data_IF_453483216222
#
_entry.id   IF_453483216222
#
_cell.length_a   1.000
_cell.length_b   1.000
_cell.length_c   1.000
_cell.angle_alpha   90.00
_cell.angle_beta   90.00
_cell.angle_gamma   90.00
#
_symmetry.space_group_name_H-M   'P 1'
#
loop_
_entity.id
_entity.type
_entity.pdbx_description
1 polymer ?
#
# COMPACT_ATOMS: atom_id res chain seq x y z
N UNK A 1 -26.72 1.10 3.59
CA UNK A 1 -25.23 0.99 4.30
C UNK A 1 -24.33 -0.25 3.53
N UNK A 2 -24.74 -0.55 2.13
CA UNK A 2 -23.82 -1.22 1.87
C UNK A 2 -23.29 -0.03 0.45
N UNK A 3 -24.01 0.96 -0.02
CA UNK A 3 -23.44 2.01 -0.93
C UNK A 3 -21.95 2.55 -0.32
N UNK A 4 -22.18 2.73 1.32
CA UNK A 4 -21.08 3.18 2.18
C UNK A 4 -19.95 2.37 1.92
N UNK A 5 -19.82 1.10 2.13
CA UNK A 5 -18.92 -0.63 1.75
C UNK A 5 -18.59 0.30 0.42
N UNK A 6 -19.35 0.13 -0.47
CA UNK A 6 -18.67 0.11 -1.62
C UNK A 6 -17.58 1.39 -1.96
N UNK A 7 -18.14 2.95 -1.47
CA UNK A 7 -16.84 3.83 -1.36
C UNK A 7 -15.72 3.55 -0.82
N UNK A 8 -15.51 2.68 0.35
CA UNK A 8 -14.99 2.81 0.92
C UNK A 8 -13.62 1.45 0.78
N UNK A 9 -14.19 0.58 -0.21
CA UNK A 9 -13.89 -0.27 -0.94
C UNK A 9 -12.89 0.18 -2.22
N UNK A 10 -13.97 1.18 -3.00
CA UNK A 10 -13.45 1.70 -4.22
C UNK A 10 -12.58 2.83 -3.54
N UNK A 11 -12.14 3.14 -2.51
CA UNK A 11 -11.30 4.66 -2.23
C UNK A 11 -9.96 3.65 -1.71
N UNK A 12 -10.43 2.22 -0.94
CA UNK A 12 -9.03 1.36 -0.67
C UNK A 12 -8.43 0.82 -2.00
N UNK A 13 -8.93 0.47 -2.90
CA UNK A 13 -8.71 0.18 -4.29
C UNK A 13 -7.90 1.08 -4.91
N UNK A 14 -8.48 2.18 -4.87
CA UNK A 14 -7.03 3.54 -5.27
C UNK A 14 -6.11 3.54 -4.83
N UNK A 15 -6.27 3.43 -3.37
CA UNK A 15 -4.93 3.62 -2.51
C UNK A 15 -3.90 2.96 -2.21
N UNK A 16 -4.43 1.64 -2.16
CA UNK A 16 -3.38 0.21 -2.49
C UNK A 16 -2.72 0.00 -4.12
N UNK A 17 -3.64 0.38 -4.89
CA UNK A 17 -2.88 0.62 -6.51
C UNK A 17 -1.99 1.96 -6.28
N UNK A 18 -1.98 3.04 -5.64
CA UNK A 18 -0.90 3.95 -5.35
C UNK A 18 0.18 3.47 -4.58
N UNK A 19 -0.28 2.92 -3.76
CA UNK A 19 0.80 2.37 -2.73
C UNK A 19 1.29 1.27 -3.92
N UNK A 20 1.02 0.67 -4.45
CA UNK A 20 2.10 -0.46 -5.17
C UNK A 20 2.53 -0.07 -6.54
N UNK A 21 2.13 1.07 -7.22
CA UNK A 21 2.86 1.79 -8.01
C UNK A 21 4.54 2.32 -7.53
N UNK A 22 4.23 3.45 -6.43
CA UNK A 22 5.22 3.53 -5.67
C UNK A 22 6.02 2.19 -5.34
N UNK A 23 5.67 1.34 -4.85
CA UNK A 23 7.07 0.04 -4.39
C UNK A 23 7.45 -0.22 -6.02
N UNK A 24 6.41 -0.20 -7.13
CA UNK A 24 7.37 -0.53 -8.31
C UNK A 24 8.13 0.39 -9.09
N UNK A 25 7.89 1.63 -8.95
CA UNK A 25 8.84 2.54 -9.17
C UNK A 25 9.78 2.49 -8.10
N UNK A 26 9.95 2.06 -7.02
CA UNK A 26 11.40 2.17 -6.09
C UNK A 26 12.04 0.93 -6.73
N UNK A 27 11.71 -0.05 -6.76
CA UNK A 27 11.88 -1.18 -7.31
C UNK A 27 13.14 -1.09 -8.96
N UNK A 28 12.13 -0.08 -9.28
CA UNK A 28 13.04 0.02 -10.70
C UNK A 28 14.07 0.71 -10.38
N UNK A 29 13.56 1.98 -10.25
CA UNK A 29 15.09 2.52 -9.53
C UNK A 29 16.36 1.99 -9.34
N UNK A 30 16.25 1.07 -8.24
CA UNK A 30 17.08 0.06 -7.24
C UNK A 30 17.55 -1.20 -8.39
N UNK A 31 17.02 -1.49 -9.25
CA UNK A 31 17.00 -2.63 -10.75
C UNK A 31 17.89 -1.17 -11.48
N UNK A 32 17.58 -0.32 -12.03
CA UNK A 32 17.81 0.53 -12.49
C UNK A 32 19.84 0.47 -12.59
N UNK A 33 19.68 0.83 -11.04
CA UNK A 33 21.33 1.32 -10.43
C UNK A 33 22.09 -0.13 -10.28
N UNK A 34 21.50 -1.18 -10.08
CA UNK A 34 21.83 -2.60 -10.34
C UNK A 34 22.55 -2.54 -11.48
N UNK A 35 22.32 -2.21 -12.91
CA UNK A 35 22.53 -2.46 -14.01
C UNK A 35 23.45 -1.52 -14.45
N UNK A 36 23.95 -0.32 -13.71
CA UNK A 36 24.73 0.80 -13.69
C UNK A 36 24.11 1.73 -15.15
N UNK A 37 22.90 2.12 -14.98
CA UNK A 37 22.21 3.18 -15.99
C UNK A 37 22.22 4.31 -15.29
N UNK A 38 21.83 4.38 -13.88
CA UNK A 38 21.88 5.23 -13.22
C UNK A 38 22.95 5.57 -12.42
N UNK A 39 23.22 7.09 -12.20
CA UNK A 39 23.77 7.85 -10.64
C UNK A 39 23.14 7.08 -9.49
N UNK A 40 23.92 6.65 -8.32
CA UNK A 40 23.58 5.78 -7.20
C UNK A 40 22.90 7.82 -6.47
N UNK A 41 23.29 8.68 -6.89
CA UNK A 41 22.77 9.57 -6.24
C UNK A 41 21.28 10.37 -6.43
N UNK A 42 21.06 10.33 -7.94
CA UNK A 42 19.91 10.63 -8.31
C UNK A 42 18.94 8.90 -7.99
N UNK A 43 19.36 8.13 -8.40
CA UNK A 43 18.15 6.85 -7.80
C UNK A 43 17.99 7.19 -6.27
N UNK A 44 18.77 7.24 -5.27
CA UNK A 44 18.40 7.56 -3.68
C UNK A 44 17.82 8.47 -3.80
N UNK A 45 18.01 10.10 -4.40
CA UNK A 45 17.30 11.21 -4.10
C UNK A 45 15.77 11.03 -4.21
N UNK A 46 15.62 10.07 -6.10
CA UNK A 46 14.11 9.58 -5.97
C UNK A 46 13.36 9.11 -5.51
N UNK A 47 13.96 7.68 -4.89
CA UNK A 47 13.78 7.10 -3.64
C UNK A 47 12.88 7.62 -2.76
N UNK A 48 13.88 8.65 -2.43
CA UNK A 48 13.67 8.95 -0.43
C UNK A 48 12.25 10.25 -1.00
N UNK A 49 12.20 10.66 -2.11
CA UNK A 49 11.22 11.47 -2.44
C UNK A 49 10.20 10.58 -2.30
N UNK A 50 9.92 9.65 -3.05
CA UNK A 50 8.43 8.74 -2.51
C UNK A 50 8.40 7.42 -1.62
N UNK A 51 9.35 7.69 -0.20
CA UNK A 51 9.49 7.16 0.68
C UNK A 51 8.43 7.60 1.76
N UNK A 52 8.58 9.26 1.70
CA UNK A 52 7.74 9.86 2.55
C UNK A 52 5.97 9.92 1.94
N UNK A 53 5.55 9.94 1.01
CA UNK A 53 4.20 10.03 0.83
C UNK A 53 3.84 8.16 0.52
N UNK A 54 4.46 7.09 0.40
CA UNK A 54 4.42 5.80 0.85
C UNK A 54 4.03 5.92 2.07
N UNK A 55 4.63 6.16 3.43
CA UNK A 55 4.48 6.07 4.43
C UNK A 55 3.21 6.39 5.00
N UNK A 56 2.77 7.74 4.38
CA UNK A 56 1.77 8.85 4.90
C UNK A 56 0.43 7.94 4.40
N UNK A 57 0.40 7.68 3.13
CA UNK A 57 -0.35 7.08 2.28
C UNK A 57 -0.82 5.59 3.32
N UNK A 58 -0.07 5.06 3.36
CA UNK A 58 -0.25 3.56 4.35
C UNK A 58 -0.70 3.91 5.59
N UNK A 59 -0.36 4.98 6.21
CA UNK A 59 -0.89 5.29 7.82
C UNK A 59 -2.24 5.79 7.75
N UNK A 60 -2.36 6.55 6.29
CA UNK A 60 -3.73 6.92 5.83
C UNK A 60 -4.70 5.98 5.86
N UNK A 61 -4.48 5.00 4.75
CA UNK A 61 -5.44 3.83 4.74
C UNK A 61 -6.00 3.14 6.30
N UNK A 62 -4.48 2.47 6.66
CA UNK A 62 -4.57 1.84 8.39
C UNK A 62 -5.42 2.85 8.95
N UNK A 63 -5.63 3.90 9.42
CA UNK A 63 -6.21 4.93 10.25
C UNK A 63 -7.71 4.69 9.62
N UNK A 64 -8.12 5.02 8.28
CA UNK A 64 -9.71 4.41 7.91
C UNK A 64 -9.96 3.31 8.28
N UNK A 65 -9.06 2.61 8.23
CA UNK A 65 -9.58 1.22 8.63
C UNK A 65 -10.11 0.74 9.91
N UNK A 66 -9.21 1.68 10.71
CA UNK A 66 -9.95 1.44 12.11
C UNK A 66 -10.96 2.68 12.42
N UNK A 67 -10.86 3.74 12.05
CA UNK A 67 -12.31 4.38 11.56
C UNK A 67 -13.55 3.77 11.03
N UNK A 68 -13.73 2.85 10.14
CA UNK A 68 -14.27 2.09 9.47
C UNK A 68 -15.02 0.99 10.18
N UNK A 69 -13.99 0.59 11.71
CA UNK A 69 -14.31 -0.30 12.33
C UNK A 69 -13.83 -2.12 11.45
N UNK A 70 -13.18 -1.55 10.54
CA UNK A 70 -12.30 -2.88 10.26
C UNK A 70 -11.58 -3.66 10.63
N UNK A 71 -11.60 -4.22 12.02
CA UNK A 71 -10.31 -5.04 12.43
C UNK A 71 -9.27 -5.77 11.91
N UNK A 72 -10.01 -6.76 11.04
CA UNK A 72 -9.14 -7.56 10.66
C UNK A 72 -8.09 -7.10 9.46
N UNK A 73 -8.84 -6.35 8.79
CA UNK A 73 -7.25 -5.47 7.41
C UNK A 73 -6.73 -4.83 8.53
N UNK A 74 -7.06 -3.85 9.74
CA UNK A 74 -6.39 -3.26 10.49
C UNK A 74 -5.13 -4.15 11.01
N UNK A 75 -5.51 -5.04 11.57
CA UNK A 75 -4.60 -6.46 12.12
C UNK A 75 -3.81 -6.81 11.17
N UNK A 76 -4.39 -6.95 9.83
CA UNK A 76 -3.40 -7.33 8.94
C UNK A 76 -2.19 -6.17 8.36
N UNK A 77 -2.36 -5.27 8.51
CA UNK A 77 -1.54 -4.01 8.24
C UNK A 77 -0.79 -3.53 9.15
N UNK A 78 -0.74 -4.09 10.35
CA UNK A 78 -0.09 -3.81 11.37
C UNK A 78 1.27 -4.07 11.76
N UNK A 79 1.79 -5.01 11.35
CA UNK A 79 2.82 -5.66 11.60
C UNK A 79 3.86 -4.53 10.43
N UNK A 80 3.16 -4.06 9.00
CA UNK A 80 3.84 -3.69 7.68
C UNK A 80 3.69 -1.66 8.60
N UNK A 81 3.26 -1.01 9.06
CA UNK A 81 2.77 -0.26 9.87
C UNK A 81 3.76 -0.05 11.42
N UNK A 82 4.02 -1.27 12.02
CA UNK A 82 4.95 -1.11 12.69
C UNK A 82 6.36 -1.50 12.42
N UNK A 83 6.83 -1.74 11.38
CA UNK A 83 7.84 -1.57 10.54
C UNK A 83 8.21 -0.46 10.42
N UNK A 84 7.13 0.43 9.32
CA UNK A 84 7.27 1.64 9.33
C UNK A 84 7.61 2.53 10.38
N UNK A 85 7.03 2.32 11.13
CA UNK A 85 7.23 3.34 12.36
C UNK A 85 8.40 3.08 12.94
N UNK A 86 9.17 1.51 12.92
CA UNK A 86 10.20 1.72 13.54
C UNK A 86 11.59 2.27 12.54
N UNK A 87 11.18 2.06 11.48
CA UNK A 87 12.04 2.66 10.56
C UNK A 87 12.43 4.13 10.75
N UNK A 88 11.40 4.87 10.90
CA UNK A 88 10.69 6.31 11.01
C UNK A 88 11.46 6.86 12.01
N UNK A 89 11.58 6.13 13.22
CA UNK A 89 11.70 6.41 14.75
C UNK A 89 13.47 6.51 14.52
N UNK A 90 14.14 5.23 13.68
CA UNK A 90 15.40 4.95 13.71
C UNK A 90 15.81 5.96 12.98
N UNK A 91 15.58 7.32 12.09
CA UNK A 91 15.81 8.14 10.94
C UNK A 91 16.53 7.29 9.71
N UNK A 92 16.46 6.14 9.60
CA UNK A 92 16.97 4.93 9.02
C UNK A 92 15.61 4.93 7.42
N UNK A 93 14.67 6.01 7.36
CA UNK A 93 13.84 6.33 6.38
C UNK A 93 14.79 6.85 4.85
N UNK A 94 15.70 7.22 5.37
CA UNK A 94 16.56 8.17 3.86
C UNK A 94 17.59 6.78 3.06
N UNK A 95 17.55 6.87 2.19
CA UNK A 95 18.86 5.75 1.81
C UNK A 95 19.94 6.50 1.61
N UNK A 96 21.26 6.09 1.72
CA UNK A 96 22.37 6.29 1.99
C UNK A 96 22.99 6.56 0.62
N UNK A 97 23.46 7.28 -0.12
CA UNK A 97 23.85 7.30 -1.68
C UNK A 97 25.22 5.93 -1.06
N UNK A 98 26.31 6.45 0.11
CA UNK A 98 27.35 5.65 0.34
C UNK A 98 27.59 4.44 0.62
N UNK A 99 26.39 3.87 1.05
CA UNK A 99 26.25 3.03 1.12
C UNK A 99 25.48 2.04 0.56
N UNK A 100 24.59 2.14 -0.56
CA UNK A 100 23.13 1.87 -1.42
C UNK A 100 23.86 0.86 -2.06
N UNK A 101 25.33 0.64 -2.46
CA UNK A 101 25.73 -0.82 -3.00
C UNK A 101 25.64 -1.92 -1.99
N UNK A 102 26.02 -1.69 -0.80
CA UNK A 102 26.49 -2.68 -0.04
C UNK A 102 25.29 -3.08 0.63
N UNK A 103 24.49 -2.48 0.69
CA UNK A 103 23.10 -2.52 1.29
C UNK A 103 21.95 -3.11 0.23
N UNK A 104 22.11 -2.84 -1.30
CA UNK A 104 21.55 -3.14 -2.21
C UNK A 104 20.62 -4.44 -2.45
N UNK A 105 21.25 -5.56 -2.62
CA UNK A 105 20.66 -6.63 -1.88
C UNK A 105 19.62 -6.76 -0.90
N UNK A 106 19.33 -6.40 0.64
CA UNK A 106 19.00 -6.20 1.45
C UNK A 106 17.67 -5.81 0.92
N UNK A 107 18.10 -4.21 0.32
CA UNK A 107 17.03 -2.98 0.13
C UNK A 107 15.74 -3.59 -0.92
N UNK A 108 16.72 -4.80 -1.30
CA UNK A 108 15.97 -4.75 -2.56
C UNK A 108 15.62 -6.01 -2.10
N UNK A 109 15.46 -7.16 -1.60
CA UNK A 109 14.52 -8.10 -0.99
C UNK A 109 13.70 -7.82 -0.34
N UNK A 110 13.26 -7.01 0.81
CA UNK A 110 12.84 -5.83 2.11
C UNK A 110 11.99 -4.99 1.06
N UNK A 111 11.87 -4.47 -0.34
CA UNK A 111 11.29 -3.86 -0.68
C UNK A 111 10.39 -4.57 -2.00
N UNK A 112 10.94 -5.78 -2.24
CA UNK A 112 9.93 -7.48 -2.90
C UNK A 112 9.15 -7.81 -1.85
N UNK A 113 9.66 -8.19 -0.65
CA UNK A 113 9.14 -8.42 0.43
C UNK A 113 7.65 -7.38 0.82
N UNK A 114 7.69 -6.22 0.63
CA UNK A 114 6.87 -5.19 1.05
C UNK A 114 5.82 -5.49 -0.72
N UNK A 115 6.15 -5.82 -1.71
CA UNK A 115 5.67 -5.55 -2.70
C UNK A 115 4.58 -6.82 -2.90
N UNK A 116 5.28 -7.76 -2.18
CA UNK A 116 4.44 -9.14 -2.17
C UNK A 116 3.22 -8.79 -1.14
N UNK A 117 3.35 -8.51 -0.24
CA UNK A 117 2.57 -7.46 1.10
C UNK A 117 1.23 -6.84 0.22
N UNK A 118 1.88 -6.07 -0.27
CA UNK A 118 0.76 -4.62 -1.07
C UNK A 118 -0.26 -5.94 -2.02
N UNK A 119 0.67 -6.76 -2.79
CA UNK A 119 -0.21 -7.35 -3.38
C UNK A 119 -1.15 -8.38 -3.60
N UNK A 120 -0.79 -8.92 -2.00
CA UNK A 120 -1.95 -9.62 -0.97
C UNK A 120 -3.28 -8.82 -0.74
N UNK A 121 -2.65 -7.72 -0.35
CA UNK A 121 -3.55 -6.81 0.35
C UNK A 121 -4.29 -6.12 -0.94
N UNK A 122 -4.06 -6.28 -1.93
CA UNK A 122 -4.76 -5.64 -3.37
C UNK A 122 -6.12 -6.70 -3.97
N UNK A 123 -5.24 -7.95 -3.67
CA UNK A 123 -6.48 -9.38 -3.84
C UNK A 123 -7.61 -9.29 -3.01
N UNK A 124 -7.21 -9.06 -2.17
CA UNK A 124 -8.35 -9.08 -0.73
C UNK A 124 -9.28 -7.62 -1.02
N UNK A 125 -8.33 -6.64 -1.29
CA UNK A 125 -9.12 -5.23 -1.83
C UNK A 125 -10.31 -5.62 -3.04
N UNK A 126 -9.90 -5.92 -3.60
CA UNK A 126 -10.62 -6.51 -4.95
C UNK A 126 -11.87 -7.55 -4.33
N UNK A 127 -11.45 -8.60 -3.80
CA UNK A 127 -12.41 -9.06 -3.53
C UNK A 127 -13.65 -8.90 -2.68
N UNK A 128 -13.39 -7.93 -1.47
CA UNK A 128 -14.48 -6.97 -0.87
C UNK A 128 -14.72 -5.99 -1.58
N UNK A 129 -14.07 -5.48 -2.62
CA UNK A 129 -14.83 -4.35 -3.61
C UNK A 129 -16.10 -5.39 -4.55
N UNK A 130 -16.01 -6.48 -4.39
CA UNK A 130 -16.68 -7.34 -6.04
C UNK A 130 -17.47 -7.65 -5.06
N UNK A 131 -17.52 -8.46 -3.59
CA UNK A 131 -18.54 -8.66 -2.69
C UNK A 131 -19.57 -7.15 -2.53
N UNK A 132 -18.82 -6.24 -2.07
CA UNK A 132 -19.92 -4.76 -2.10
C UNK A 132 -20.58 -4.78 -3.10
N UNK A 133 -19.71 -4.69 -4.47
CA UNK A 133 -20.55 -4.51 -5.22
C UNK A 133 -22.06 -5.29 -5.86
N UNK A 134 -21.79 -6.59 -5.79
CA UNK A 134 -22.66 -7.76 -5.57
C UNK A 134 -23.81 -7.46 -4.53
N UNK A 135 -23.49 -7.05 -3.68
CA UNK A 135 -24.22 -6.88 -2.55
C UNK A 135 -25.10 -5.54 -2.71
N UNK A 136 -25.07 -4.59 -3.23
CA UNK A 136 -25.15 -3.21 -3.77
C UNK A 136 -26.50 -4.01 -4.99
N UNK A 137 -26.07 -4.27 -5.65
CA UNK A 137 -26.71 -4.86 -6.96
C UNK A 137 -28.15 -5.51 -6.46
N UNK A 138 -27.67 -6.41 -5.66
CA UNK A 138 -28.84 -7.44 -5.15
C UNK A 138 -29.84 -6.67 -4.05
N UNK A 139 -29.54 -5.35 -3.37
CA UNK A 139 -30.23 -4.90 -2.36
C UNK A 139 -30.92 -3.55 -3.49
N UNK A 140 -30.45 -3.12 -4.72
CA UNK A 140 -31.06 -2.73 -5.96
C UNK A 140 -32.26 -3.02 -6.34
N UNK A 141 -32.02 -4.69 -6.47
CA UNK A 141 -32.84 -5.77 -7.20
C UNK A 141 -34.08 -5.89 -6.50
N UNK A 142 -33.55 -5.84 -5.02
CA UNK A 142 -34.71 -6.06 -4.04
C UNK A 142 -35.65 -4.57 -3.75
N UNK A 143 -36.56 -4.25 -4.87
CA UNK A 143 -36.97 -2.76 -5.06
C UNK A 143 -38.06 -2.74 -3.21
N UNK A 144 -38.91 -1.64 -3.00
CA UNK A 144 -39.66 -1.65 -2.51
C UNK A 144 -40.83 -2.60 -1.53
N UNK A 145 -41.37 -4.01 -2.88
CA UNK A 145 -42.16 -4.41 -3.07
C UNK A 145 -42.42 -5.74 -2.15
N UNK A 146 -42.05 -5.18 -0.56
CA UNK A 146 -42.73 -6.18 0.72
C UNK A 146 -42.73 -4.49 1.69
N UNK A 147 -43.52 -3.84 1.51
CA UNK A 147 -44.48 -3.17 2.73
C UNK A 147 -45.79 -3.75 2.51
N UNK A 148 -46.45 -4.28 3.39
CA UNK A 148 -47.88 -4.79 3.73
C UNK A 148 -49.11 -3.79 3.33
#
# INVERSE_FOLDING_TARGET
MAAVELTLWLFSFFGVAGLLGIVVYQLMCLSDLEFDYINPFDSASSINKFVLPEFIGHGALCGFYLLTGHWLMFLLNLPLAYYHMRLFMHKRHLVDVTEIFNLLGKEKQYRLMKLGFYLLLFFIVIYKLVVAAVVVILEYDRGPDVDF
#
